data_IF_947501657883
#
_entry.id   IF_947501657883
#
_cell.length_a   1.000
_cell.length_b   1.000
_cell.length_c   1.000
_cell.angle_alpha   90.00
_cell.angle_beta   90.00
_cell.angle_gamma   90.00
#
_symmetry.space_group_name_H-M   'P 1'
#
loop_
_entity.id
_entity.type
_entity.pdbx_description
1 polymer ?
#
# COMPACT_ATOMS: atom_id res chain seq x y z
N UNK A 1 24.51 14.97 -19.24
CA UNK A 1 24.94 13.39 -18.45
C UNK A 1 25.40 14.19 -17.64
N UNK A 2 24.69 13.92 -16.06
CA UNK A 2 25.51 14.57 -15.04
C UNK A 2 26.79 13.26 -14.65
N UNK A 3 27.65 13.93 -14.53
CA UNK A 3 28.87 13.27 -14.06
C UNK A 3 29.42 13.06 -12.76
N UNK A 4 28.37 13.72 -11.80
CA UNK A 4 28.76 13.40 -10.27
C UNK A 4 28.06 12.14 -9.60
N UNK A 5 27.12 12.08 -10.38
CA UNK A 5 26.24 11.14 -9.92
C UNK A 5 25.65 9.96 -10.57
N UNK A 6 26.21 10.25 -12.50
CA UNK A 6 26.17 9.32 -12.93
C UNK A 6 24.95 9.24 -12.89
N UNK A 7 23.60 10.52 -12.83
CA UNK A 7 22.39 10.22 -13.22
C UNK A 7 22.00 10.84 -14.95
N UNK A 8 21.16 9.91 -15.44
CA UNK A 8 20.28 10.82 -16.76
C UNK A 8 19.68 11.57 -16.11
N UNK A 9 19.63 13.17 -16.40
CA UNK A 9 18.33 14.30 -16.44
C UNK A 9 18.50 14.61 -17.80
N UNK A 10 16.93 15.03 -17.80
CA UNK A 10 16.72 15.78 -18.95
C UNK A 10 17.13 17.81 -18.25
N UNK A 11 17.49 18.26 -19.29
CA UNK A 11 17.62 19.67 -19.26
C UNK A 11 16.76 20.35 -20.22
N UNK A 12 15.72 19.87 -20.27
CA UNK A 12 14.27 20.51 -21.05
C UNK A 12 13.24 19.98 -20.40
N UNK A 13 11.85 20.49 -20.06
CA UNK A 13 10.56 20.63 -19.77
C UNK A 13 9.98 18.93 -20.96
N UNK A 14 10.01 18.38 -19.71
CA UNK A 14 9.64 16.65 -20.49
C UNK A 14 8.33 16.68 -21.23
N UNK A 15 7.72 17.91 -20.24
CA UNK A 15 6.11 17.47 -20.65
C UNK A 15 6.15 18.42 -22.08
N UNK A 16 6.49 19.50 -22.34
CA UNK A 16 6.57 20.58 -23.41
C UNK A 16 7.16 19.70 -24.42
N UNK A 17 8.12 19.21 -23.83
CA UNK A 17 9.17 18.22 -25.33
C UNK A 17 8.05 17.28 -25.85
N UNK A 18 7.49 16.17 -25.34
CA UNK A 18 6.90 15.41 -25.26
C UNK A 18 5.36 15.71 -25.94
N UNK A 19 4.78 16.43 -25.67
CA UNK A 19 3.37 16.97 -26.19
C UNK A 19 3.81 17.44 -27.59
N UNK A 20 4.83 18.20 -27.97
CA UNK A 20 5.37 18.61 -29.08
C UNK A 20 6.01 17.70 -29.67
N UNK A 21 6.51 16.35 -29.62
CA UNK A 21 6.73 15.20 -30.13
C UNK A 21 6.08 14.60 -30.83
N UNK A 22 4.77 13.85 -29.68
CA UNK A 22 3.86 13.38 -30.10
C UNK A 22 2.89 14.04 -30.85
N UNK A 23 2.58 15.47 -30.83
CA UNK A 23 1.38 16.33 -31.76
C UNK A 23 0.51 16.18 -30.46
N UNK A 24 0.65 15.95 -28.98
CA UNK A 24 -0.39 15.97 -28.51
C UNK A 24 -1.23 17.58 -28.31
N UNK A 25 -2.97 17.22 -28.63
CA UNK A 25 -3.26 18.66 -28.02
C UNK A 25 -3.47 19.26 -26.82
N UNK A 26 -3.75 20.34 -26.34
CA UNK A 26 -3.14 21.21 -24.97
C UNK A 26 -4.24 20.00 -24.43
N UNK A 27 -5.51 20.17 -24.44
CA UNK A 27 -6.59 19.69 -23.45
C UNK A 27 -6.88 17.92 -23.59
N UNK A 28 -6.14 16.75 -24.05
CA UNK A 28 -5.96 15.34 -24.19
C UNK A 28 -5.55 14.66 -23.19
N UNK A 29 -4.77 15.63 -22.04
CA UNK A 29 -4.19 14.78 -21.02
C UNK A 29 -4.23 15.47 -19.61
N UNK A 30 -4.76 14.98 -18.62
CA UNK A 30 -4.08 15.10 -17.55
C UNK A 30 -2.60 15.71 -17.38
N UNK A 31 -2.20 16.63 -17.05
CA UNK A 31 -0.46 17.35 -17.06
C UNK A 31 -0.77 16.91 -15.48
N UNK A 32 0.20 16.41 -14.59
CA UNK A 32 0.63 16.63 -13.34
C UNK A 32 1.23 17.85 -13.02
N UNK A 33 1.00 18.79 -12.42
CA UNK A 33 1.31 20.05 -12.25
C UNK A 33 1.88 19.98 -11.40
N UNK A 34 3.01 19.94 -11.38
CA UNK A 34 4.21 20.04 -10.18
C UNK A 34 4.55 20.98 -9.37
N UNK A 35 3.91 22.53 -9.95
CA UNK A 35 3.65 23.89 -9.70
C UNK A 35 2.62 24.68 -9.03
N UNK A 36 1.32 23.70 -9.28
CA UNK A 36 0.05 23.97 -8.40
C UNK A 36 0.13 24.49 -6.66
N UNK A 37 1.44 24.18 -6.06
CA UNK A 37 1.61 24.31 -4.58
C UNK A 37 2.84 25.83 -4.53
N UNK A 38 2.37 26.45 -5.00
CA UNK A 38 3.63 27.76 -4.51
C UNK A 38 4.92 27.24 -4.68
N UNK A 39 5.44 25.81 -5.49
CA UNK A 39 6.62 25.43 -4.73
C UNK A 39 6.80 25.11 -3.63
N UNK A 40 5.78 24.15 -2.99
CA UNK A 40 6.19 23.89 -1.85
C UNK A 40 5.94 22.31 -2.17
N UNK A 41 6.82 21.52 -1.81
CA UNK A 41 6.65 20.04 -1.85
C UNK A 41 5.99 19.54 -1.22
N UNK A 42 5.02 18.31 -1.38
CA UNK A 42 4.16 17.26 -1.13
C UNK A 42 4.75 16.19 -0.43
N UNK A 43 4.94 15.64 0.65
CA UNK A 43 5.55 14.20 1.15
C UNK A 43 4.10 13.80 0.88
N UNK A 44 4.44 12.74 0.77
CA UNK A 44 3.39 11.10 1.39
C UNK A 44 4.23 10.27 1.66
N UNK A 45 3.86 9.53 2.61
CA UNK A 45 4.21 8.30 3.29
C UNK A 45 2.87 6.88 3.41
N UNK A 46 3.81 5.78 3.43
CA UNK A 46 3.28 5.14 3.26
C UNK A 46 3.66 3.88 4.23
N UNK A 47 2.93 3.06 4.47
CA UNK A 47 3.30 1.74 5.49
C UNK A 47 3.08 0.66 4.90
N UNK A 48 3.84 -0.08 4.25
CA UNK A 48 3.44 -1.29 3.54
C UNK A 48 2.89 -2.60 5.33
N UNK A 49 1.87 -3.58 4.14
CA UNK A 49 1.54 -4.60 5.11
C UNK A 49 2.77 -5.73 5.36
N UNK A 50 3.29 -5.56 4.30
CA UNK A 50 4.64 -7.12 4.81
C UNK A 50 5.11 -7.21 6.02
N UNK A 51 4.79 -7.72 6.66
CA UNK A 51 5.24 -8.65 7.48
C UNK A 51 4.73 -7.74 9.49
N UNK A 52 3.85 -7.24 8.99
CA UNK A 52 2.84 -6.36 9.78
C UNK A 52 2.50 -7.53 11.05
N UNK A 53 1.71 -8.56 10.71
CA UNK A 53 1.40 -9.79 11.65
C UNK A 53 2.51 -10.34 12.34
N UNK A 54 3.89 -10.04 11.91
CA UNK A 54 4.66 -11.21 12.73
C UNK A 54 5.84 -10.55 13.49
N UNK A 55 6.09 -11.46 14.37
CA UNK A 55 7.06 -11.09 15.72
C UNK A 55 7.90 -9.46 15.43
N UNK A 56 7.89 -8.53 16.57
CA UNK A 56 8.76 -7.64 16.31
C UNK A 56 10.06 -8.39 16.73
N UNK A 57 11.51 -7.86 16.14
CA UNK A 57 12.74 -8.65 16.75
C UNK A 57 13.19 -7.56 18.09
N UNK A 58 13.04 -6.52 18.03
CA UNK A 58 13.15 -5.76 19.09
C UNK A 58 12.33 -5.74 20.20
N UNK A 59 11.03 -5.92 19.45
CA UNK A 59 10.33 -6.36 20.87
C UNK A 59 9.23 -7.57 21.04
N UNK A 60 10.22 -8.04 21.58
CA UNK A 60 10.22 -9.58 21.39
C UNK A 60 8.66 -10.44 21.49
N UNK A 61 7.55 -8.94 22.64
CA UNK A 61 6.27 -10.19 22.64
C UNK A 61 5.21 -9.27 21.57
N UNK A 62 5.45 -7.54 21.04
CA UNK A 62 4.62 -7.03 20.33
C UNK A 62 4.99 -7.32 18.54
N UNK A 63 3.52 -7.35 17.84
CA UNK A 63 3.94 -7.55 16.24
C UNK A 63 4.24 -6.13 16.12
N UNK A 64 5.16 -6.23 14.25
CA UNK A 64 5.36 -5.26 14.08
C UNK A 64 4.47 -3.87 14.12
N UNK A 65 3.06 -4.48 13.63
CA UNK A 65 1.96 -3.65 13.58
C UNK A 65 1.83 -2.25 15.11
N UNK A 66 1.83 -3.52 15.76
CA UNK A 66 1.86 -2.71 17.31
C UNK A 66 2.98 -1.77 17.45
N UNK A 67 4.22 -2.13 17.05
CA UNK A 67 5.78 -1.31 17.33
C UNK A 67 4.92 -0.20 16.54
N UNK A 68 4.81 -0.28 15.15
CA UNK A 68 4.55 0.43 14.15
C UNK A 68 3.69 1.70 14.95
N UNK A 69 2.56 1.55 15.01
CA UNK A 69 1.10 2.08 16.44
C UNK A 69 1.98 2.92 17.04
N UNK A 70 2.57 2.18 18.17
CA UNK A 70 3.18 2.82 19.24
C UNK A 70 4.04 3.75 19.29
N UNK A 71 5.54 3.47 18.26
CA UNK A 71 6.66 4.12 18.54
C UNK A 71 6.76 4.69 17.23
N UNK A 72 5.49 4.65 16.26
CA UNK A 72 5.43 6.08 14.76
C UNK A 72 4.67 6.56 14.83
N UNK A 73 3.51 5.80 14.97
CA UNK A 73 1.87 6.55 14.36
C UNK A 73 1.69 7.07 15.24
N UNK A 74 1.71 6.78 16.31
CA UNK A 74 1.17 7.97 17.54
C UNK A 74 2.32 8.53 18.04
N UNK A 75 3.55 8.36 17.49
CA UNK A 75 4.23 10.08 18.35
C UNK A 75 4.69 10.94 16.91
N UNK A 76 4.30 10.65 15.72
CA UNK A 76 4.60 11.19 14.39
C UNK A 76 3.29 11.87 13.51
N UNK A 77 2.71 12.87 14.52
CA UNK A 77 1.65 13.18 13.47
C UNK A 77 1.69 13.84 11.98
N UNK A 78 2.74 13.18 11.56
CA UNK A 78 2.25 13.77 9.68
C UNK A 78 1.37 12.17 9.33
N UNK A 79 0.47 12.99 7.94
CA UNK A 79 -0.19 12.03 7.08
C UNK A 79 0.49 10.87 6.68
N UNK A 80 -0.32 9.47 6.88
CA UNK A 80 0.89 8.56 6.71
C UNK A 80 -1.17 6.98 5.82
N UNK A 81 -0.67 6.71 4.90
CA UNK A 81 -1.44 5.41 4.68
C UNK A 81 -0.70 4.49 4.75
N UNK A 82 -1.84 3.72 5.36
CA UNK A 82 -1.37 2.11 6.53
C UNK A 82 -2.26 1.00 5.81
N UNK A 83 -1.66 -0.13 4.51
CA UNK A 83 -2.25 -1.02 4.24
C UNK A 83 -2.49 -1.94 5.19
N UNK A 84 -3.16 -3.19 4.87
CA UNK A 84 -2.97 -4.38 5.56
C UNK A 84 -3.44 -5.23 4.60
N UNK A 85 -2.74 -6.53 4.51
CA UNK A 85 -3.34 -8.27 3.98
C UNK A 85 -4.56 -8.55 4.78
N UNK A 86 -5.91 -8.66 4.19
CA UNK A 86 -7.30 -8.93 5.16
C UNK A 86 -7.13 -10.71 5.72
N UNK A 87 -6.27 -11.53 4.59
CA UNK A 87 -5.93 -12.50 5.26
C UNK A 87 -5.57 -12.75 6.59
N UNK A 88 -5.39 -11.79 6.71
CA UNK A 88 -3.32 -11.84 7.72
C UNK A 88 -4.34 -11.40 9.12
N UNK A 89 -5.16 -10.08 8.97
CA UNK A 89 -6.17 -9.75 9.85
C UNK A 89 -7.52 -10.12 10.15
N UNK A 90 -8.17 -11.25 9.11
CA UNK A 90 -9.62 -11.80 9.50
C UNK A 90 -9.09 -13.07 10.42
N UNK A 91 -10.38 -12.71 11.48
CA UNK A 91 -9.94 -13.23 12.76
C UNK A 91 -10.40 -14.80 12.46
N UNK A 92 -10.80 -14.98 11.52
CA UNK A 92 -11.44 -16.22 10.71
C UNK A 92 -10.14 -17.30 9.78
N UNK A 93 -9.30 -16.27 9.24
CA UNK A 93 -7.77 -16.65 8.97
C UNK A 93 -6.70 -16.79 9.85
N UNK A 94 -6.77 -15.69 10.26
CA UNK A 94 -5.03 -15.66 11.41
C UNK A 94 -6.12 -16.08 12.51
N UNK A 95 -6.86 -17.35 12.99
CA UNK A 95 -7.21 -17.53 14.48
C UNK A 95 -7.10 -16.94 15.63
N UNK A 96 -7.00 -15.86 15.50
CA UNK A 96 -7.14 -14.38 16.97
C UNK A 96 -7.38 -13.27 15.95
N UNK A 97 -7.97 -12.72 17.36
CA UNK A 97 -8.64 -11.14 17.04
C UNK A 97 -7.84 -10.00 17.08
N UNK A 98 -6.19 -10.10 17.78
CA UNK A 98 -5.10 -9.02 17.85
C UNK A 98 -4.89 -8.36 16.70
N UNK A 99 -5.08 -9.28 15.65
CA UNK A 99 -4.48 -8.16 14.19
C UNK A 99 -5.53 -7.51 14.06
N UNK A 100 -6.69 -7.83 14.05
CA UNK A 100 -8.14 -7.09 13.58
C UNK A 100 -7.64 -5.92 14.59
N UNK A 101 -7.89 -6.30 15.59
CA UNK A 101 -7.95 -4.87 17.09
C UNK A 101 -6.66 -4.12 17.02
N UNK A 102 -5.82 -4.53 16.64
CA UNK A 102 -4.41 -3.76 16.23
C UNK A 102 -4.59 -2.67 15.05
N UNK A 103 -4.88 -3.69 13.90
CA UNK A 103 -5.52 -2.28 12.37
C UNK A 103 -6.34 -1.20 12.80
N UNK A 104 -7.92 -1.81 13.60
CA UNK A 104 -8.98 -0.65 13.89
C UNK A 104 -7.96 0.39 14.80
N UNK A 105 -6.75 0.00 15.68
CA UNK A 105 -6.16 0.83 16.86
C UNK A 105 -5.74 1.84 15.16
N UNK A 106 -5.04 1.44 14.96
CA UNK A 106 -4.23 2.42 13.49
C UNK A 106 -4.98 3.23 12.81
N UNK A 107 -6.26 2.44 12.42
CA UNK A 107 -7.35 3.00 11.34
C UNK A 107 -8.02 4.05 12.14
N UNK A 108 -8.61 4.33 13.77
CA UNK A 108 -8.49 5.31 14.51
C UNK A 108 -7.54 6.82 14.50
N UNK A 109 -6.28 6.37 14.37
CA UNK A 109 -5.59 7.40 14.29
C UNK A 109 -5.84 8.60 13.38
N UNK A 110 -5.78 9.92 13.92
CA UNK A 110 -6.45 10.78 12.94
C UNK A 110 -5.55 11.34 11.71
N UNK A 111 -3.75 10.70 11.85
CA UNK A 111 -3.41 10.93 10.74
C UNK A 111 -3.10 9.48 9.74
N UNK A 112 -3.78 8.59 10.40
CA UNK A 112 -3.57 7.20 9.32
C UNK A 112 -5.23 7.48 8.28
N UNK A 113 -4.41 6.83 6.93
CA UNK A 113 -5.69 6.46 5.78
C UNK A 113 -5.43 4.97 5.97
N UNK A 114 -6.58 3.72 5.77
CA UNK A 114 -6.97 2.95 5.46
C UNK A 114 -6.46 2.71 4.20
N UNK A 115 -5.74 1.11 4.13
CA UNK A 115 -5.48 0.99 2.30
C UNK A 115 -5.50 -0.31 2.61
N UNK A 116 -5.53 -1.00 2.03
CA UNK A 116 -5.76 -2.65 1.12
C UNK A 116 -4.23 -2.78 0.80
N UNK A 117 -4.02 -4.06 1.26
CA UNK A 117 -2.95 -4.66 0.41
C UNK A 117 -3.12 -5.84 0.18
N UNK A 118 -4.24 -5.94 -0.73
CA UNK A 118 -4.70 -7.09 -1.57
C UNK A 118 -5.75 -8.06 -0.07
N UNK A 119 -6.55 -8.86 -0.77
CA UNK A 119 -6.48 -10.14 0.16
C UNK A 119 -6.18 -10.99 0.64
N UNK A 120 -5.26 -11.96 0.15
CA UNK A 120 -4.16 -12.76 -0.19
C UNK A 120 -2.45 -12.81 -0.16
N UNK A 121 -2.02 -11.39 -0.62
CA UNK A 121 -0.79 -10.66 -0.57
C UNK A 121 -0.74 -11.75 -2.51
N UNK A 122 -0.96 -11.65 -3.38
CA UNK A 122 -0.48 -12.74 -4.47
C UNK A 122 0.53 -11.56 -5.51
N UNK A 123 2.05 -12.55 -5.16
CA UNK A 123 2.90 -12.22 -5.81
C UNK A 123 3.10 -11.81 -7.45
N UNK A 124 2.01 -12.66 -8.05
CA UNK A 124 1.85 -12.75 -9.68
C UNK A 124 0.01 -12.72 -9.71
N UNK A 125 -0.69 -11.74 -10.55
CA UNK A 125 -1.37 -10.89 -10.83
C UNK A 125 -2.72 -12.02 -11.73
N UNK A 126 -1.57 -12.55 -12.66
CA UNK A 126 -1.83 -13.62 -13.95
C UNK A 126 -1.99 -15.11 -13.42
N UNK A 127 -3.10 -15.34 -12.87
CA UNK A 127 -4.02 -16.85 -12.52
C UNK A 127 -2.85 -18.22 -13.56
N UNK A 128 -2.72 -17.71 -14.28
CA UNK A 128 -1.74 -18.61 -15.76
C UNK A 128 -0.50 -18.38 -15.93
N UNK A 129 0.15 -17.85 -14.92
CA UNK A 129 1.89 -17.37 -14.89
C UNK A 129 1.85 -18.45 -14.46
N UNK A 130 3.03 -18.92 -15.08
CA UNK A 130 4.12 -20.02 -15.39
C UNK A 130 5.27 -19.33 -14.55
N UNK A 131 5.60 -19.74 -13.08
CA UNK A 131 6.61 -19.42 -12.57
C UNK A 131 7.93 -19.76 -13.22
N UNK A 132 8.99 -19.36 -14.07
CA UNK A 132 10.10 -19.74 -14.49
C UNK A 132 11.57 -19.25 -13.10
N UNK A 133 12.15 -20.08 -12.89
CA UNK A 133 12.99 -19.66 -12.55
C UNK A 133 12.79 -19.84 -10.65
N UNK A 134 14.01 -19.20 -9.98
CA UNK A 134 14.17 -19.63 -8.55
C UNK A 134 13.20 -18.56 -7.74
N UNK A 135 11.76 -18.27 -8.22
CA UNK A 135 10.68 -17.52 -7.51
C UNK A 135 9.95 -18.69 -6.77
N UNK A 136 9.19 -18.25 -5.50
CA UNK A 136 8.34 -19.46 -4.76
C UNK A 136 7.04 -19.57 -5.74
N UNK A 137 6.87 -20.51 -6.40
CA UNK A 137 5.78 -21.14 -6.95
C UNK A 137 3.92 -20.66 -6.07
N UNK A 138 4.23 -19.73 -5.04
CA UNK A 138 2.72 -19.34 -4.74
C UNK A 138 3.05 -17.92 -5.02
N UNK A 139 1.12 -17.83 -5.31
CA UNK A 139 0.50 -16.91 -5.57
C UNK A 139 0.25 -15.41 -5.10
N UNK A 140 0.59 -16.01 -3.55
CA UNK A 140 0.50 -15.54 -1.82
C UNK A 140 0.60 -16.21 -1.06
N UNK A 141 -0.56 -15.34 0.14
CA UNK A 141 -0.08 -16.83 1.38
C UNK A 141 -1.27 -18.02 0.99
N UNK A 142 -0.16 -18.66 1.28
CA UNK A 142 -1.04 -20.17 1.80
C UNK A 142 -2.36 -20.37 2.46
N UNK A 143 -3.58 -20.01 1.62
CA UNK A 143 -5.12 -20.03 2.22
C UNK A 143 -5.61 -21.38 1.87
N UNK A 144 -6.16 -22.18 2.68
CA UNK A 144 -6.61 -23.04 2.21
C UNK A 144 -7.74 -23.33 1.26
N UNK A 145 -8.61 -23.65 0.65
CA UNK A 145 -9.37 -23.76 0.19
C UNK A 145 -9.82 -22.66 -0.60
N UNK A 146 -8.97 -21.48 -0.35
CA UNK A 146 -9.18 -20.16 -1.68
C UNK A 146 -8.06 -20.07 -2.51
N UNK A 147 -9.11 -19.84 -3.83
CA UNK A 147 -8.35 -19.30 -5.57
C UNK A 147 -8.53 -18.52 -5.49
N UNK A 148 -7.47 -17.76 -6.53
CA UNK A 148 -7.48 -16.23 -6.37
C UNK A 148 -8.17 -16.18 -7.69
N UNK A 149 -8.82 -14.51 -7.26
CA UNK A 149 -9.56 -14.04 -7.81
C UNK A 149 -9.68 -12.16 -8.01
N UNK A 150 -9.13 -11.41 -8.81
CA UNK A 150 -9.10 -9.84 -8.84
C UNK A 150 -10.41 -9.33 -7.92
N UNK A 151 -11.19 -9.55 -8.15
CA UNK A 151 -12.77 -9.17 -7.25
C UNK A 151 -12.53 -9.39 -5.51
N UNK A 152 -11.82 -10.65 -5.25
CA UNK A 152 -11.69 -10.94 -3.59
C UNK A 152 -10.17 -10.26 -3.63
N UNK A 153 -9.36 -10.11 -4.31
CA UNK A 153 -8.16 -9.36 -3.97
C UNK A 153 -8.23 -7.71 -4.10
N UNK A 154 -9.51 -7.29 -4.80
CA UNK A 154 -9.38 -5.82 -4.78
C UNK A 154 -10.66 -5.30 -4.38
N UNK A 155 -11.79 -5.23 -4.98
CA UNK A 155 -13.09 -5.12 -4.06
C UNK A 155 -13.32 -4.95 -2.71
N UNK A 156 -13.24 -7.02 -2.64
CA UNK A 156 -13.80 -7.38 -1.45
C UNK A 156 -13.15 -7.45 -0.05
N UNK A 157 -11.34 -7.15 -0.43
CA UNK A 157 -10.94 -6.37 0.49
C UNK A 157 -10.70 -5.29 0.78
N UNK A 158 -11.10 -4.55 0.02
CA UNK A 158 -11.15 -2.96 0.19
C UNK A 158 -12.50 -2.97 1.34
N UNK A 159 -13.77 -3.55 0.53
CA UNK A 159 -15.07 -3.78 1.28
C UNK A 159 -14.97 -4.09 3.05
N UNK A 160 -13.91 -5.12 2.62
CA UNK A 160 -14.01 -5.61 4.12
C UNK A 160 -13.01 -4.72 5.26
N UNK A 161 -12.05 -3.99 4.58
CA UNK A 161 -11.27 -3.09 5.53
C UNK A 161 -12.03 -2.02 6.04
N UNK A 162 -13.11 -1.54 5.13
CA UNK A 162 -14.40 -0.39 5.32
C UNK A 162 -14.72 -0.59 6.12
N UNK A 163 -15.54 -2.10 6.24
CA UNK A 163 -16.57 -1.69 7.36
C UNK A 163 -16.37 -2.60 8.54
N UNK A 164 -14.96 -3.43 8.48
CA UNK A 164 -15.06 -4.54 9.74
C UNK A 164 -13.06 -3.75 10.41
N UNK A 165 -12.91 -2.84 9.84
CA UNK A 165 -11.55 -2.32 10.41
C UNK A 165 -11.51 -0.83 10.92
N UNK A 166 -12.39 -0.03 9.23
CA UNK A 166 -12.04 1.15 9.40
C UNK A 166 -13.03 2.04 10.46
N UNK A 167 -13.46 3.46 10.81
CA UNK A 167 -13.67 3.75 11.30
C UNK A 167 -14.85 4.74 10.50
N UNK A 168 -16.10 5.01 10.90
CA UNK A 168 -17.09 5.94 10.50
C UNK A 168 -16.51 6.86 9.51
N UNK A 169 -17.03 7.08 8.49
CA UNK A 169 -16.12 8.30 7.55
C UNK A 169 -15.09 8.14 7.26
N UNK A 170 -14.48 7.25 7.01
CA UNK A 170 -12.32 6.92 6.82
C UNK A 170 -12.60 5.48 5.93
N UNK A 171 -13.15 5.64 5.08
CA UNK A 171 -13.59 4.41 4.01
C UNK A 171 -11.56 4.04 3.32
N UNK A 172 -11.74 2.05 3.19
CA UNK A 172 -10.56 2.52 2.17
C UNK A 172 -10.78 2.92 1.13
N UNK A 173 -9.60 3.56 0.28
CA UNK A 173 -9.47 3.97 -0.96
C UNK A 173 -8.76 3.01 -2.27
#
# INVERSE_FOLDING_TARGET
>A
KNTTDNRKQWYLNPFAFLRKALALEADQFPVPDPTTRNGLRAAFSHVDADGSSGPSQAYKQLTCAEVIRDQVLKRYPFPVTVSVIVAEVDPKKAKTTRHADTARDIFRLPNVEPASHSYSHPFYWDPNAKTKGSYPTQLGLKLPGYVFNDKTELDDSMKYITDKLAPPGKPCL
#
